data_IF_804781292700
#
_entry.id   IF_804781292700
#
_cell.length_a   1.000
_cell.length_b   1.000
_cell.length_c   1.000
_cell.angle_alpha   90.00
_cell.angle_beta   90.00
_cell.angle_gamma   90.00
#
_symmetry.space_group_name_H-M   'P 1'
#
loop_
_entity.id
_entity.type
_entity.pdbx_description
1 polymer ?
#
# COMPACT_ATOMS: atom_id res chain seq x y z
N UNK A 1 25.60 -2.53 4.46
CA UNK A 1 23.79 -2.87 4.48
C UNK A 1 23.80 -2.38 3.40
N UNK A 2 22.64 -3.16 2.47
CA UNK A 2 22.14 -2.62 1.25
C UNK A 2 21.12 -2.46 2.32
N UNK A 3 20.52 -1.03 2.02
CA UNK A 3 18.92 -0.66 2.18
C UNK A 3 18.44 -0.68 0.85
N UNK A 4 17.46 -1.68 1.01
CA UNK A 4 16.44 -1.83 0.11
C UNK A 4 15.66 -0.70 0.11
N UNK A 5 15.80 -0.27 -1.42
CA UNK A 5 14.80 1.42 -1.81
C UNK A 5 13.23 0.98 -1.27
N UNK A 6 12.68 1.88 -0.82
CA UNK A 6 11.11 1.63 -0.64
C UNK A 6 10.38 1.47 -1.88
N UNK A 7 9.72 0.73 -1.65
CA UNK A 7 8.15 0.43 -2.67
C UNK A 7 7.63 1.23 -2.83
N UNK A 8 7.33 1.55 -4.49
CA UNK A 8 6.71 2.85 -5.05
C UNK A 8 5.30 3.01 -4.40
N UNK A 9 4.92 3.99 -4.71
CA UNK A 9 3.08 4.13 -4.51
C UNK A 9 2.63 4.13 -5.97
N UNK A 10 1.54 3.19 -5.91
CA UNK A 10 1.27 3.22 -7.47
C UNK A 10 -0.18 3.45 -7.11
N UNK A 11 -0.36 4.54 -8.25
CA UNK A 11 -2.02 5.16 -8.49
C UNK A 11 -2.35 5.93 -9.42
N UNK A 12 -3.11 6.08 -10.01
CA UNK A 12 -3.92 6.10 -11.37
C UNK A 12 -3.97 7.60 -11.45
N UNK A 13 -3.85 8.76 -10.45
CA UNK A 13 -3.80 9.81 -10.56
C UNK A 13 -4.57 10.54 -8.75
N UNK A 14 -4.76 11.84 -9.24
CA UNK A 14 -5.56 12.29 -7.58
C UNK A 14 -6.92 11.66 -7.79
N UNK A 15 -7.62 11.59 -6.34
CA UNK A 15 -8.77 11.55 -6.59
C UNK A 15 -9.87 12.65 -6.95
N UNK A 16 -10.58 12.67 -7.79
CA UNK A 16 -11.78 13.98 -8.31
C UNK A 16 -12.88 13.91 -6.95
N UNK A 17 -12.85 12.88 -6.14
CA UNK A 17 -14.22 13.11 -4.97
C UNK A 17 -13.34 13.68 -4.02
N UNK A 18 -12.17 13.53 -3.53
CA UNK A 18 -12.12 13.80 -2.49
C UNK A 18 -11.19 15.22 -2.71
N UNK A 19 -10.34 15.31 -3.68
CA UNK A 19 -9.07 15.68 -4.25
C UNK A 19 -7.82 16.31 -3.19
N UNK A 20 -7.68 15.35 -2.40
CA UNK A 20 -6.55 15.20 -1.05
C UNK A 20 -5.80 13.60 -1.85
N UNK A 21 -7.18 12.61 -1.89
CA UNK A 21 -6.17 11.61 -1.82
C UNK A 21 -5.49 10.58 -3.21
N UNK A 22 -4.80 9.99 -3.32
CA UNK A 22 -4.19 9.31 -4.35
C UNK A 22 -5.29 8.02 -4.26
N UNK A 23 -5.89 7.61 -6.25
CA UNK A 23 -6.09 6.77 -6.77
C UNK A 23 -5.38 5.40 -6.32
N UNK A 24 -4.54 5.03 -5.44
CA UNK A 24 -3.74 4.04 -5.65
C UNK A 24 -4.38 2.53 -5.81
N UNK A 25 -3.72 1.91 -6.93
CA UNK A 25 -4.02 0.38 -6.75
C UNK A 25 -3.81 -0.68 -5.68
N UNK A 26 -5.20 -1.50 -5.83
CA UNK A 26 -5.25 -2.79 -4.50
C UNK A 26 -5.17 -4.14 -5.99
N UNK A 27 -4.39 -4.69 -4.95
CA UNK A 27 -4.43 -6.33 -5.70
C UNK A 27 -5.55 -7.40 -4.36
N UNK A 28 -5.82 -8.19 -5.15
CA UNK A 28 -6.99 -8.94 -4.44
C UNK A 28 -6.41 -10.29 -5.32
N UNK A 29 -6.48 -11.36 -4.56
CA UNK A 29 -6.20 -12.35 -4.74
C UNK A 29 -7.73 -13.65 -4.46
N UNK A 30 -8.12 -14.22 -5.59
CA UNK A 30 -9.51 -15.36 -4.92
C UNK A 30 -9.10 -16.59 -5.43
N UNK A 31 -9.30 -17.54 -4.82
CA UNK A 31 -9.26 -18.95 -5.52
C UNK A 31 -9.84 -19.10 -6.53
N UNK A 32 -10.78 -18.50 -6.82
CA UNK A 32 -12.14 -18.62 -8.33
C UNK A 32 -11.22 -17.25 -9.15
N UNK A 33 -11.79 -16.72 -8.70
CA UNK A 33 -11.09 -15.21 -9.79
C UNK A 33 -9.63 -15.13 -10.35
N UNK A 34 -8.85 -15.72 -9.39
CA UNK A 34 -7.75 -15.14 -9.44
C UNK A 34 -7.06 -14.00 -8.94
N UNK A 35 -5.48 -13.49 -9.34
CA UNK A 35 -5.76 -12.33 -9.01
C UNK A 35 -6.14 -11.32 -10.15
N UNK A 36 -6.85 -9.99 -9.75
CA UNK A 36 -7.68 -9.06 -10.18
C UNK A 36 -6.76 -7.68 -9.15
N UNK A 37 -7.52 -6.44 -10.06
CA UNK A 37 -6.98 -4.99 -9.79
C UNK A 37 -7.89 -3.85 -9.72
N UNK A 38 -7.80 -3.12 -8.67
CA UNK A 38 -9.04 -2.55 -9.15
C UNK A 38 -7.98 -1.09 -8.26
N UNK A 39 -8.70 0.50 -8.86
CA UNK A 39 -8.41 1.44 -7.93
C UNK A 39 -9.10 2.15 -6.47
N UNK A 40 -8.63 2.30 -5.54
CA UNK A 40 -8.85 3.16 -4.54
C UNK A 40 -8.40 3.65 -3.61
N UNK A 41 -9.15 5.21 -3.55
CA UNK A 41 -8.52 6.10 -2.96
C UNK A 41 -8.18 5.78 -1.59
N UNK A 42 -7.09 6.59 -1.18
CA UNK A 42 -6.59 6.01 0.13
C UNK A 42 -6.99 7.22 1.24
N UNK A 43 -7.77 8.20 1.08
CA UNK A 43 -8.70 8.80 1.64
C UNK A 43 -9.84 9.13 1.97
N UNK A 44 -10.83 8.58 0.87
CA UNK A 44 -12.01 8.62 0.86
C UNK A 44 -13.00 7.21 0.37
N UNK A 45 -12.03 6.32 0.04
CA UNK A 45 -12.18 4.86 0.13
C UNK A 45 -13.41 4.61 -1.10
N UNK A 46 -13.51 5.65 -2.34
CA UNK A 46 -13.81 5.45 -3.81
C UNK A 46 -13.00 4.98 -4.61
N UNK A 47 -14.01 3.85 -5.35
CA UNK A 47 -13.22 2.66 -5.94
C UNK A 47 -13.47 3.17 -7.50
N UNK A 48 -12.35 2.41 -8.01
CA UNK A 48 -12.71 2.21 -9.97
C UNK A 48 -12.11 1.07 -10.53
N UNK A 49 -12.71 0.07 -11.11
CA UNK A 49 -12.64 -0.68 -12.10
C UNK A 49 -12.19 -1.18 -13.25
N UNK A 50 -11.83 0.10 -13.38
CA UNK A 50 -10.31 0.73 -14.34
C UNK A 50 -9.36 1.55 -13.92
N UNK A 51 -8.51 1.55 -14.57
CA UNK A 51 -7.25 2.41 -14.48
C UNK A 51 -7.51 3.64 -14.94
N UNK A 52 -8.24 4.25 -14.54
CA UNK A 52 -8.85 5.41 -15.20
C UNK A 52 -10.19 6.35 -14.07
N UNK A 53 -9.72 7.27 -13.84
CA UNK A 53 -10.54 8.26 -13.03
C UNK A 53 -11.68 9.00 -12.94
N UNK A 54 -11.77 8.88 -14.49
CA UNK A 54 -12.61 9.65 -15.17
C UNK A 54 -14.00 8.37 -15.41
N UNK A 55 -14.16 7.44 -15.03
CA UNK A 55 -14.91 6.20 -15.40
C UNK A 55 -15.67 6.11 -13.71
N UNK A 56 -17.03 5.68 -13.94
CA UNK A 56 -18.13 5.38 -12.97
C UNK A 56 -17.10 4.63 -11.56
N UNK A 57 -17.52 5.46 -10.50
CA UNK A 57 -17.09 4.87 -9.33
C UNK A 57 -18.01 4.61 -8.52
N UNK A 58 -17.41 3.63 -7.49
CA UNK A 58 -18.30 3.29 -6.04
C UNK A 58 -18.08 3.70 -4.64
N UNK A 59 -18.38 3.24 -3.95
CA UNK A 59 -17.94 3.41 -2.88
C UNK A 59 -17.81 1.82 -1.76
N UNK A 60 -17.31 1.41 -1.28
CA UNK A 60 -17.45 0.10 -0.21
C UNK A 60 -18.56 0.24 0.98
N UNK A 61 -19.24 -0.94 0.68
CA UNK A 61 -20.27 -0.51 2.15
C UNK A 61 -19.65 -0.37 3.39
N UNK A 62 -19.73 0.49 4.33
CA UNK A 62 -19.82 1.03 5.39
C UNK A 62 -19.23 0.12 6.71
N UNK A 63 -20.30 -0.64 6.73
CA UNK A 63 -20.03 -1.77 7.76
C UNK A 63 -19.29 -3.28 7.35
N UNK A 64 -19.51 -3.22 6.29
CA UNK A 64 -19.11 -4.60 5.56
C UNK A 64 -18.27 -4.33 4.28
N UNK A 65 -16.83 -3.80 4.21
CA UNK A 65 -16.05 -3.16 3.24
C UNK A 65 -15.45 -4.64 2.31
N UNK A 66 -16.00 -4.77 1.25
CA UNK A 66 -16.08 -5.99 0.25
C UNK A 66 -15.49 -5.53 -1.08
N UNK A 67 -14.49 -6.36 -1.58
CA UNK A 67 -13.96 -6.26 -2.72
C UNK A 67 -15.06 -6.39 -3.49
N UNK A 68 -15.09 -5.20 -4.84
CA UNK A 68 -15.51 -5.10 -5.69
C UNK A 68 -16.31 -6.35 -6.56
N UNK A 69 -15.22 -6.93 -7.03
CA UNK A 69 -14.41 -7.99 -8.19
C UNK A 69 -15.36 -9.49 -7.00
N UNK A 70 -14.53 -10.17 -6.17
CA UNK A 70 -14.33 -11.44 -5.91
C UNK A 70 -15.76 -11.05 -4.23
N UNK A 71 -16.18 -9.86 -3.73
CA UNK A 71 -16.46 -10.35 -2.71
C UNK A 71 -16.06 -10.55 -1.26
N UNK A 72 -15.13 -10.60 -1.21
CA UNK A 72 -14.52 -11.01 -0.56
C UNK A 72 -13.80 -10.02 0.43
N UNK A 73 -13.48 -9.60 2.04
CA UNK A 73 -13.31 -8.70 2.83
C UNK A 73 -12.35 -7.63 2.28
N UNK A 74 -12.23 -6.46 2.05
CA UNK A 74 -11.75 -5.74 1.66
C UNK A 74 -10.44 -5.77 2.37
N UNK A 75 -9.97 -5.79 3.17
CA UNK A 75 -9.01 -5.21 4.23
C UNK A 75 -8.67 -6.90 4.09
N UNK A 76 -9.30 -8.27 4.11
CA UNK A 76 -8.64 -9.48 4.60
C UNK A 76 -7.38 -9.95 3.98
N UNK A 77 -6.46 -10.56 4.62
CA UNK A 77 -5.28 -10.97 3.95
C UNK A 77 -4.83 -11.28 2.79
N UNK A 78 -5.91 -11.57 1.90
CA UNK A 78 -5.98 -11.48 0.53
C UNK A 78 -5.75 -10.24 -0.77
N UNK A 79 -6.20 -9.13 0.52
CA UNK A 79 -5.98 -7.90 -0.31
C UNK A 79 -5.33 -6.85 0.12
N UNK A 80 -4.32 -6.47 -0.68
CA UNK A 80 -3.00 -5.20 -0.35
C UNK A 80 -3.08 -4.37 -1.37
N UNK A 81 -1.79 -3.49 -1.16
CA UNK A 81 -1.87 -2.52 -2.17
C UNK A 81 -0.58 -2.67 -3.12
N UNK A 82 -1.46 -2.88 -4.36
CA UNK A 82 -0.22 -3.60 -5.64
C UNK A 82 1.17 -3.07 -5.46
N UNK A 83 2.20 -4.25 -5.49
CA UNK A 83 3.36 -4.07 -5.92
C UNK A 83 3.90 -3.94 -8.11
N UNK A 84 4.95 -3.70 -7.83
CA UNK A 84 4.76 -3.60 -9.21
C UNK A 84 5.07 -4.54 -10.34
N UNK A 85 5.68 -5.41 -9.72
CA UNK A 85 5.93 -6.88 -10.12
C UNK A 85 4.60 -7.58 -10.64
N UNK A 86 3.26 -7.64 -9.32
CA UNK A 86 1.83 -8.12 -9.66
C UNK A 86 1.28 -7.58 -11.07
N UNK A 87 1.28 -6.28 -11.67
CA UNK A 87 0.44 -5.25 -12.57
C UNK A 87 1.45 -5.82 -13.88
N UNK A 88 2.70 -6.59 -13.79
CA UNK A 88 3.51 -6.84 -14.78
C UNK A 88 2.31 -7.32 -16.33
N UNK A 89 2.44 -6.50 -17.06
CA UNK A 89 1.49 -7.01 -18.46
C UNK A 89 -0.12 -7.11 -18.05
N UNK A 90 -0.26 -6.07 -17.04
CA UNK A 90 -2.35 -5.58 -17.24
C UNK A 90 -1.71 -4.60 -17.35
N UNK A 91 -3.13 -4.04 -17.28
CA UNK A 91 -3.50 -2.66 -18.18
C UNK A 91 -3.61 -1.46 -17.35
N UNK A 92 -2.98 -2.25 -16.15
CA UNK A 92 -3.04 -0.78 -14.73
C UNK A 92 -1.76 -0.84 -15.00
N UNK A 93 -0.81 -1.23 -15.30
CA UNK A 93 0.25 -1.19 -15.19
C UNK A 93 1.01 0.18 -16.35
N UNK A 94 0.02 0.23 -17.48
CA UNK A 94 -0.07 0.93 -18.95
C UNK A 94 0.07 1.99 -18.13
N UNK A 95 -1.34 2.22 -17.26
CA UNK A 95 -1.81 3.51 -16.72
C UNK A 95 -1.57 4.21 -15.33
N UNK A 96 -1.03 3.11 -14.70
CA UNK A 96 0.19 3.67 -13.41
C UNK A 96 0.63 4.50 -13.41
N UNK A 97 1.20 5.25 -12.33
CA UNK A 97 1.78 6.58 -12.32
C UNK A 97 2.56 5.52 -10.74
N UNK A 98 4.17 5.95 -10.67
CA UNK A 98 5.10 4.97 -9.67
C UNK A 98 5.60 6.21 -9.28
N UNK A 99 5.35 6.62 -7.57
CA UNK A 99 5.59 7.32 -7.36
C UNK A 99 6.63 7.23 -6.00
N UNK A 100 8.05 7.50 -6.05
CA UNK A 100 8.95 6.79 -4.94
C UNK A 100 8.22 7.93 -3.62
N UNK A 101 8.36 7.52 -2.62
CA UNK A 101 8.21 8.63 -1.56
C UNK A 101 9.75 8.51 -1.16
N UNK A 102 9.58 10.27 -1.37
CA UNK A 102 11.29 10.49 -0.83
C UNK A 102 11.54 10.07 0.70
N UNK A 103 12.52 9.26 0.50
CA UNK A 103 12.70 9.36 2.31
C UNK A 103 13.59 10.79 3.03
N UNK A 104 14.13 11.65 2.03
CA UNK A 104 14.09 12.95 3.18
C UNK A 104 12.91 13.04 3.66
N UNK A 105 11.52 12.94 2.88
CA UNK A 105 10.73 13.18 3.94
C UNK A 105 9.70 12.74 4.86
N UNK A 106 11.08 11.54 5.35
CA UNK A 106 10.24 10.95 6.60
C UNK A 106 11.06 11.86 7.87
N UNK A 107 10.14 12.40 8.72
CA UNK A 107 10.81 12.70 9.91
C UNK A 107 11.85 11.84 10.79
N UNK A 108 12.45 12.52 10.97
CA UNK A 108 14.16 11.86 11.46
C UNK A 108 13.16 11.15 13.07
N UNK A 109 11.76 11.35 13.29
CA UNK A 109 11.41 10.68 14.82
C UNK A 109 11.21 9.70 14.46
N UNK A 110 10.93 8.50 13.40
CA UNK A 110 10.58 7.35 13.32
C UNK A 110 11.57 6.12 12.97
N UNK A 111 12.62 6.55 13.43
CA UNK A 111 14.08 5.72 13.36
C UNK A 111 14.40 5.30 14.56
N UNK A 112 13.94 6.16 15.67
CA UNK A 112 14.20 5.87 17.00
C UNK A 112 13.29 4.91 18.07
N UNK A 113 12.99 4.10 18.00
CA UNK A 113 12.67 3.03 18.27
C UNK A 113 12.99 1.55 18.40
N UNK A 114 14.26 1.05 17.54
CA UNK A 114 14.17 -0.37 17.33
C UNK A 114 16.18 -0.56 17.83
N UNK A 115 16.02 -0.31 18.83
CA UNK A 115 17.74 -0.31 18.99
C UNK A 115 17.89 -0.60 20.43
N UNK A 116 17.44 -1.25 21.43
CA UNK A 116 17.83 -1.71 22.70
C UNK A 116 17.70 -2.87 23.00
N UNK A 117 18.91 -3.76 22.10
CA UNK A 117 18.99 -5.05 22.33
C UNK A 117 19.96 -5.17 23.83
N UNK A 118 19.79 -6.33 24.24
CA UNK A 118 20.13 -6.78 25.48
C UNK A 118 21.83 -6.35 26.21
N UNK A 119 22.22 -5.25 26.63
CA UNK A 119 23.76 -5.93 27.14
C UNK A 119 23.70 -5.27 28.32
N UNK A 120 23.57 -6.46 29.15
CA UNK A 120 24.26 -5.95 30.93
C UNK A 120 25.75 -6.54 31.16
N UNK A 121 26.61 -5.09 30.76
CA UNK A 121 27.63 -5.84 30.73
C UNK A 121 28.75 -6.09 31.43
N UNK A 122 29.87 -6.62 31.22
CA UNK A 122 30.64 -7.73 32.23
C UNK A 122 32.15 -6.00 32.17
N UNK A 123 32.19 -6.22 33.59
CA UNK A 123 33.31 -5.62 33.65
C UNK A 123 33.51 -6.19 34.87
N UNK A 124 34.97 -6.81 35.29
CA UNK A 124 35.77 -7.32 36.60
C UNK A 124 36.62 -6.39 36.30
N UNK A 125 37.12 -5.43 37.42
CA UNK A 125 38.36 -6.06 38.77
C UNK A 125 38.74 -5.99 39.62
N UNK A 126 38.87 -6.90 40.95
CA UNK A 126 39.35 -6.97 42.34
C UNK A 126 40.24 -5.53 42.31
N UNK A 127 41.32 -5.59 43.57
CA UNK A 127 40.94 -5.79 44.63
C UNK A 127 40.65 -5.14 46.07
N UNK A 128 40.64 -5.35 47.16
CA UNK A 128 41.06 -5.25 48.09
C UNK A 128 40.93 -6.24 49.20
#
# INVERSE_FOLDING_TARGET
MHETPPSPWIHIGECPVCVNGLCRVRTCTDEAVGPHFYAMCDECESLWLTPNTDTPLSFPDSCHPQCPICQQDLYGPQAHWSLADELRGSEWMSNAIFDVPNLDSLAPDTLATLDDDASYGQDDPSPQ
#
